data_IF_888770039148
#
_entry.id   IF_888770039148
#
_cell.length_a   1.000
_cell.length_b   1.000
_cell.length_c   1.000
_cell.angle_alpha   90.00
_cell.angle_beta   90.00
_cell.angle_gamma   90.00
#
_symmetry.space_group_name_H-M   'P 1'
#
loop_
_entity.id
_entity.type
_entity.pdbx_description
1 polymer ?
#
# COMPACT_ATOMS: atom_id res chain seq x y z
N UNK A 1 -26.50 -40.93 2.68
CA UNK A 1 -27.65 -41.66 2.87
C UNK A 1 -28.80 -40.80 2.00
N UNK A 2 -28.97 -41.67 1.01
CA UNK A 2 -29.90 -41.14 -0.12
C UNK A 2 -31.27 -41.64 0.34
N UNK A 3 -32.40 -41.28 0.44
CA UNK A 3 -34.04 -41.65 0.42
C UNK A 3 -34.84 -40.91 -0.24
N UNK A 4 -35.28 -41.73 -1.69
CA UNK A 4 -36.23 -41.03 -2.71
C UNK A 4 -37.39 -41.76 -1.74
N UNK A 5 -38.72 -41.23 -1.82
CA UNK A 5 -40.05 -41.56 -1.67
C UNK A 5 -41.12 -40.92 -2.83
N UNK A 6 -41.18 -41.60 -3.85
CA UNK A 6 -42.05 -41.21 -5.24
C UNK A 6 -44.05 -41.80 -4.25
N UNK A 7 -44.71 -40.74 -4.31
CA UNK A 7 -46.02 -41.34 -5.17
C UNK A 7 -47.06 -40.46 -5.48
N UNK A 8 -47.02 -40.75 -7.04
CA UNK A 8 -48.83 -40.48 -7.57
C UNK A 8 -49.65 -40.62 -7.08
N UNK A 9 -50.45 -39.89 -7.03
CA UNK A 9 -52.31 -40.42 -7.82
C UNK A 9 -52.33 -38.77 -7.97
N UNK A 10 -52.92 -39.28 -9.42
CA UNK A 10 -54.27 -38.50 -10.13
C UNK A 10 -55.46 -38.80 -9.38
N UNK A 11 -56.21 -37.48 -9.28
CA UNK A 11 -57.74 -37.64 -9.44
C UNK A 11 -58.43 -35.71 -10.32
N UNK A 12 -59.06 -36.17 -11.46
CA UNK A 12 -59.44 -35.37 -11.93
C UNK A 12 -61.12 -35.06 -11.34
N UNK A 13 -61.03 -32.98 -11.01
CA UNK A 13 -62.72 -33.08 -11.59
C UNK A 13 -62.51 -31.63 -11.88
N UNK A 14 -63.74 -31.17 -12.83
CA UNK A 14 -63.71 -30.00 -13.14
C UNK A 14 -64.33 -28.83 -12.65
N UNK A 15 -64.05 -27.58 -13.12
CA UNK A 15 -64.99 -26.88 -13.24
C UNK A 15 -65.88 -25.88 -11.63
N UNK A 16 -65.10 -24.71 -11.29
CA UNK A 16 -66.37 -23.58 -12.03
C UNK A 16 -65.05 -22.34 -11.39
N UNK A 17 -65.53 -21.25 -12.22
CA UNK A 17 -65.00 -20.21 -12.79
C UNK A 17 -65.77 -19.22 -12.03
N UNK A 18 -65.33 -18.49 -10.90
CA UNK A 18 -66.04 -17.36 -10.16
C UNK A 18 -64.86 -16.01 -10.11
N UNK A 19 -65.35 -15.45 -11.56
CA UNK A 19 -64.79 -13.96 -11.33
C UNK A 19 -65.11 -13.18 -10.16
N UNK A 20 -64.78 -13.10 -9.10
CA UNK A 20 -64.71 -11.41 -8.32
C UNK A 20 -63.48 -10.73 -8.51
N UNK A 21 -64.28 -9.68 -9.23
CA UNK A 21 -63.29 -8.26 -9.39
C UNK A 21 -63.61 -7.36 -8.28
N UNK A 22 -62.37 -7.40 -7.43
CA UNK A 22 -61.54 -7.16 -6.15
C UNK A 22 -61.07 -5.54 -6.70
N UNK A 23 -61.69 -4.49 -6.77
CA UNK A 23 -60.80 -3.20 -7.07
C UNK A 23 -60.12 -2.66 -5.97
N UNK A 24 -59.20 -3.22 -5.45
CA UNK A 24 -58.16 -3.00 -4.36
C UNK A 24 -57.23 -1.77 -5.07
N UNK A 25 -58.42 -0.06 -4.53
CA UNK A 25 -57.49 1.19 -4.68
C UNK A 25 -56.33 0.98 -3.56
N UNK A 26 -55.39 0.46 -3.97
CA UNK A 26 -54.24 0.67 -2.78
C UNK A 26 -53.90 1.98 -3.16
N UNK A 27 -54.14 2.77 -2.18
CA UNK A 27 -53.35 3.95 -1.94
C UNK A 27 -51.77 3.95 -1.55
N UNK A 28 -51.41 3.90 -2.73
CA UNK A 28 -49.51 4.11 -2.77
C UNK A 28 -48.99 5.46 -2.16
N UNK A 29 -49.62 5.27 -0.75
CA UNK A 29 -48.34 6.38 -0.09
C UNK A 29 -46.66 6.31 -0.90
N UNK A 30 -46.30 6.66 -1.52
CA UNK A 30 -45.48 7.25 -2.18
C UNK A 30 -44.32 7.56 -1.09
N UNK A 31 -43.78 6.95 0.14
CA UNK A 31 -42.59 8.07 0.62
C UNK A 31 -41.36 8.62 -0.42
N UNK A 32 -41.86 9.37 -0.88
CA UNK A 32 -40.45 10.93 -1.49
C UNK A 32 -39.69 9.72 -0.38
N UNK A 33 -38.76 9.13 -0.60
CA UNK A 33 -37.36 9.32 -0.26
C UNK A 33 -36.75 10.39 -1.20
N UNK A 34 -36.68 11.36 -0.28
CA UNK A 34 -35.89 12.51 -0.50
C UNK A 34 -34.49 11.65 -0.56
N UNK A 35 -33.69 11.35 -1.88
CA UNK A 35 -32.52 11.31 -2.09
C UNK A 35 -31.50 12.28 -0.66
N UNK A 36 -30.44 11.08 0.21
CA UNK A 36 -29.92 12.54 0.83
C UNK A 36 -29.06 13.22 0.13
N UNK A 37 -29.59 14.70 0.64
CA UNK A 37 -28.57 15.73 -0.13
C UNK A 37 -26.87 15.53 0.47
N UNK A 38 -25.87 15.59 -0.25
CA UNK A 38 -24.79 15.65 -0.47
C UNK A 38 -24.04 16.23 0.67
N UNK A 39 -23.32 16.12 1.66
CA UNK A 39 -22.81 17.05 2.60
C UNK A 39 -21.86 18.15 1.58
N UNK A 40 -20.82 18.85 2.20
CA UNK A 40 -20.21 20.03 2.06
C UNK A 40 -19.04 18.68 1.95
N UNK A 41 -18.47 18.03 2.95
CA UNK A 41 -17.44 17.53 2.90
C UNK A 41 -17.33 16.45 1.62
N UNK A 42 -18.57 15.57 1.44
CA UNK A 42 -18.59 14.75 0.28
C UNK A 42 -18.73 15.25 -0.83
N UNK A 43 -19.02 16.65 -1.29
CA UNK A 43 -18.62 17.17 -2.49
C UNK A 43 -17.34 17.66 -2.68
N UNK A 44 -16.72 17.66 -1.45
CA UNK A 44 -15.40 18.47 -1.79
C UNK A 44 -14.64 17.23 -1.88
N UNK A 45 -14.84 15.95 -1.72
CA UNK A 45 -14.03 14.72 -1.28
C UNK A 45 -14.16 14.15 -2.88
N UNK A 46 -15.90 14.28 -3.69
CA UNK A 46 -15.85 13.64 -5.08
C UNK A 46 -14.92 14.86 -5.91
N UNK A 47 -14.74 16.07 -5.33
CA UNK A 47 -14.21 17.05 -6.34
C UNK A 47 -12.61 17.06 -6.26
N UNK A 48 -12.42 16.15 -5.57
CA UNK A 48 -10.42 16.12 -5.95
C UNK A 48 -10.07 14.66 -6.19
N UNK A 49 -9.13 14.56 -6.42
CA UNK A 49 -8.40 12.99 -6.91
C UNK A 49 -7.48 12.67 -5.38
N UNK A 50 -8.44 11.75 -4.73
CA UNK A 50 -8.15 10.83 -3.46
C UNK A 50 -6.60 10.53 -3.90
N UNK A 51 -5.67 10.19 -3.19
CA UNK A 51 -3.96 9.72 -3.10
C UNK A 51 -3.68 8.71 -2.24
N UNK A 52 -3.82 7.61 -2.10
CA UNK A 52 -2.59 6.81 -1.37
C UNK A 52 -1.32 5.92 -2.19
N UNK A 53 -0.21 7.06 -1.32
CA UNK A 53 1.12 6.50 -1.69
C UNK A 53 1.74 5.10 -1.51
N UNK A 54 1.07 4.49 -0.34
CA UNK A 54 1.84 3.35 0.21
C UNK A 54 0.46 2.18 0.69
N UNK A 55 0.23 1.60 -0.48
CA UNK A 55 -0.59 0.34 -0.21
C UNK A 55 0.45 -1.13 -0.83
N UNK A 56 0.62 -1.50 0.32
CA UNK A 56 1.48 -2.97 0.59
C UNK A 56 0.34 -4.31 -0.07
N UNK A 57 1.09 -4.78 -0.89
CA UNK A 57 0.56 -5.95 -1.59
C UNK A 57 0.67 -7.31 -1.44
N UNK A 58 0.30 -8.30 -1.20
CA UNK A 58 0.40 -9.82 -1.01
C UNK A 58 0.01 -10.49 -2.58
N UNK A 59 0.94 -10.84 -2.68
CA UNK A 59 0.87 -11.68 -4.53
C UNK A 59 -0.02 -12.86 -4.40
N UNK A 60 -0.58 -13.42 -3.05
CA UNK A 60 -1.54 -14.42 -3.01
C UNK A 60 -2.75 -13.84 -2.92
N UNK A 61 -2.95 -12.51 -3.30
CA UNK A 61 -4.35 -11.72 -3.66
C UNK A 61 -4.28 -11.23 -4.94
N UNK A 62 -3.28 -12.08 -5.93
CA UNK A 62 -3.46 -11.81 -7.62
C UNK A 62 -3.41 -12.68 -8.69
N UNK A 63 -4.41 -13.63 -8.33
CA UNK A 63 -4.54 -14.49 -8.95
C UNK A 63 -5.97 -15.21 -9.18
N UNK A 64 -6.05 -15.57 -10.53
CA UNK A 64 -7.48 -15.86 -11.34
C UNK A 64 -8.81 -16.44 -10.20
N UNK A 65 -8.54 -16.74 -8.86
CA UNK A 65 -9.56 -17.09 -7.79
C UNK A 65 -9.68 -15.89 -7.28
N UNK A 66 -9.24 -15.02 -6.52
CA UNK A 66 -8.47 -14.26 -5.92
C UNK A 66 -7.74 -13.02 -6.19
N UNK A 67 -8.48 -12.19 -6.24
CA UNK A 67 -7.54 -10.89 -6.57
C UNK A 67 -8.78 -9.24 -6.08
N UNK A 68 -8.19 -8.43 -6.53
CA UNK A 68 -8.68 -6.82 -5.87
C UNK A 68 -9.71 -6.58 -6.55
N UNK A 69 -10.46 -7.53 -7.02
CA UNK A 69 -11.85 -7.04 -8.15
C UNK A 69 -12.49 -7.84 -6.68
N UNK A 70 -12.39 -8.16 -6.22
CA UNK A 70 -13.06 -9.34 -4.85
C UNK A 70 -12.92 -7.70 -3.69
N UNK A 71 -14.13 -8.33 -2.56
CA UNK A 71 -13.45 -8.17 -0.95
C UNK A 71 -12.62 -8.82 -0.60
N UNK A 72 -11.57 -8.84 0.03
CA UNK A 72 -9.74 -9.56 -0.19
C UNK A 72 -10.00 -8.98 1.75
N UNK A 73 -8.75 -9.78 2.64
CA UNK A 73 -8.56 -9.56 3.72
C UNK A 73 -7.68 -8.02 3.77
N UNK A 74 -7.04 -7.47 2.73
CA UNK A 74 -6.49 -6.85 2.53
C UNK A 74 -7.34 -5.35 3.00
N UNK A 75 -6.75 -4.19 3.27
CA UNK A 75 -7.55 -2.77 3.55
C UNK A 75 -7.83 -2.04 2.18
N UNK A 76 -6.53 -2.31 0.90
CA UNK A 76 -6.77 -2.11 -0.36
C UNK A 76 -7.24 -3.08 -1.25
N UNK A 77 -8.97 -2.92 -2.18
CA UNK A 77 -9.01 -3.86 -2.95
C UNK A 77 -10.02 -2.51 -3.71
N UNK A 78 -10.40 -2.96 -4.87
CA UNK A 78 -11.54 -2.27 -5.42
C UNK A 78 -12.96 -1.82 -4.89
N UNK A 79 -13.51 -3.13 -4.46
CA UNK A 79 -14.77 -2.93 -4.27
C UNK A 79 -14.50 -1.60 -2.41
N UNK A 80 -13.32 -1.95 -1.67
CA UNK A 80 -12.97 -0.52 -0.76
C UNK A 80 -12.92 0.32 -1.36
N UNK A 81 -11.95 1.06 -2.07
CA UNK A 81 -11.23 1.95 -2.66
C UNK A 81 -12.65 2.33 -3.31
N UNK A 82 -13.96 1.65 -3.79
CA UNK A 82 -14.61 2.63 -4.61
C UNK A 82 -15.84 2.95 -3.08
N UNK A 83 -15.69 2.26 -1.94
CA UNK A 83 -16.95 2.62 -0.85
C UNK A 83 -16.30 3.78 -0.15
N UNK A 84 -14.91 3.27 0.00
CA UNK A 84 -13.90 4.46 0.70
C UNK A 84 -13.87 5.96 0.06
N UNK A 85 -13.78 5.74 -1.49
CA UNK A 85 -13.77 7.10 -2.46
C UNK A 85 -12.05 7.25 -2.38
N UNK A 86 -11.43 6.55 -2.77
CA UNK A 86 -9.94 6.43 -2.95
C UNK A 86 -9.84 6.48 -4.91
N UNK A 87 -9.13 7.34 -5.25
CA UNK A 87 -9.32 7.22 -6.79
C UNK A 87 -7.57 7.17 -6.78
N UNK A 88 -6.86 7.17 -6.57
CA UNK A 88 -5.19 6.26 -7.01
C UNK A 88 -4.80 5.95 -5.52
N UNK A 89 -4.73 4.25 -5.67
CA UNK A 89 -3.58 3.89 -4.84
C UNK A 89 -2.18 3.30 -5.62
N UNK A 90 -0.53 3.75 -4.53
CA UNK A 90 0.37 3.29 -4.62
C UNK A 90 0.74 1.96 -4.36
N UNK A 91 0.64 0.69 -5.38
CA UNK A 91 1.00 -0.56 -5.26
C UNK A 91 2.29 -0.79 -4.77
N UNK A 92 2.58 -1.37 -3.97
CA UNK A 92 4.16 -1.59 -3.24
C UNK A 92 4.70 -3.15 -4.00
N UNK A 93 5.53 -2.43 -3.91
CA UNK A 93 6.71 -3.71 -4.44
C UNK A 93 8.06 -3.65 -3.53
N UNK A 94 7.20 -4.27 -2.36
CA UNK A 94 8.31 -4.07 -1.02
C UNK A 94 9.18 -5.34 -1.00
N UNK A 95 10.28 -5.30 -0.82
CA UNK A 95 11.03 -6.69 -0.75
C UNK A 95 11.65 -6.37 1.17
N UNK A 96 11.68 -7.25 1.97
CA UNK A 96 12.30 -7.70 3.23
C UNK A 96 13.93 -7.34 3.12
N UNK A 97 14.82 -6.86 3.69
CA UNK A 97 15.88 -7.04 3.64
C UNK A 97 16.24 -8.22 4.38
N UNK A 98 17.33 -8.91 3.31
CA UNK A 98 17.99 -10.33 3.78
C UNK A 98 19.73 -9.73 3.73
N UNK A 99 20.26 -10.88 3.87
CA UNK A 99 21.63 -10.73 3.50
C UNK A 99 21.85 -10.25 2.63
N UNK A 100 23.53 -9.32 2.02
CA UNK A 100 23.68 -8.41 1.49
C UNK A 100 24.87 -9.71 0.17
N UNK A 101 24.45 -10.69 0.04
CA UNK A 101 24.59 -11.72 -0.76
C UNK A 101 24.54 -11.66 -2.02
N UNK A 102 24.72 -11.86 -3.06
CA UNK A 102 24.70 -12.48 -4.39
C UNK A 102 23.17 -13.38 -4.32
N UNK A 103 23.02 -14.40 -3.44
CA UNK A 103 21.81 -15.11 -3.60
C UNK A 103 20.98 -14.28 -2.70
N UNK A 104 20.87 -13.71 -1.86
CA UNK A 104 19.45 -12.32 -1.26
C UNK A 104 19.76 -11.81 -2.37
N UNK A 105 20.19 -11.28 -3.30
CA UNK A 105 20.40 -10.09 -4.22
C UNK A 105 19.10 -10.70 -5.12
N UNK A 106 19.43 -12.02 -5.22
CA UNK A 106 18.46 -12.96 -6.49
C UNK A 106 17.47 -13.49 -6.11
N UNK A 107 16.87 -13.81 -4.73
CA UNK A 107 15.72 -13.66 -4.05
C UNK A 107 14.93 -12.59 -3.83
N UNK A 108 15.50 -11.69 -4.13
CA UNK A 108 14.71 -10.17 -3.58
C UNK A 108 14.54 -9.47 -5.34
N UNK A 109 15.08 -9.86 -6.39
CA UNK A 109 14.86 -9.34 -7.68
C UNK A 109 13.33 -10.29 -8.40
N UNK A 110 13.88 -11.40 -7.72
CA UNK A 110 12.70 -12.33 -7.91
C UNK A 110 11.37 -11.60 -7.47
N UNK A 111 11.01 -11.66 -5.86
CA UNK A 111 9.79 -11.22 -5.17
C UNK A 111 9.42 -9.82 -5.84
N UNK A 112 10.80 -8.99 -6.26
CA UNK A 112 10.39 -7.65 -7.08
C UNK A 112 9.56 -8.24 -8.16
N UNK A 113 10.25 -8.85 -9.04
CA UNK A 113 9.47 -9.59 -10.13
C UNK A 113 8.08 -9.92 -10.19
N UNK A 114 8.04 -10.73 -9.26
CA UNK A 114 6.36 -11.52 -8.90
C UNK A 114 5.47 -10.40 -8.66
N UNK A 115 6.12 -9.41 -7.63
CA UNK A 115 4.75 -8.08 -7.43
C UNK A 115 4.59 -7.48 -8.47
N UNK A 116 5.89 -6.55 -9.63
CA UNK A 116 5.41 -6.19 -10.53
C UNK A 116 4.23 -7.09 -11.77
N UNK A 117 4.41 -8.30 -12.12
CA UNK A 117 3.80 -9.23 -12.64
C UNK A 117 1.95 -8.87 -11.84
N UNK A 118 2.14 -9.35 -11.07
CA UNK A 118 0.82 -9.13 -9.85
C UNK A 118 0.29 -8.12 -10.15
N UNK A 119 0.52 -6.70 -9.42
CA UNK A 119 0.20 -5.69 -10.23
C UNK A 119 -0.34 -5.37 -11.79
N UNK A 120 0.40 -5.96 -12.94
CA UNK A 120 0.19 -5.64 -14.35
C UNK A 120 -1.32 -6.65 -14.39
N UNK A 121 -0.96 -8.07 -14.16
CA UNK A 121 -2.25 -8.67 -13.88
C UNK A 121 -3.76 -8.24 -13.87
N UNK A 122 -3.57 -7.55 -12.39
CA UNK A 122 -4.81 -6.98 -11.87
C UNK A 122 -4.73 -5.90 -12.97
N UNK A 123 -4.15 -4.97 -13.31
CA UNK A 123 -4.77 -3.74 -14.68
C UNK A 123 -4.90 -4.26 -15.96
N UNK A 124 -4.50 -5.49 -16.41
CA UNK A 124 -4.66 -5.90 -17.80
C UNK A 124 -5.69 -7.20 -18.22
N UNK A 125 -5.59 -8.01 -16.91
CA UNK A 125 -6.38 -9.32 -16.82
C UNK A 125 -7.38 -9.39 -16.19
N UNK A 126 -7.27 -8.43 -14.41
CA UNK A 126 -8.64 -9.02 -13.77
C UNK A 126 -9.55 -7.91 -14.38
N UNK A 127 -8.74 -6.55 -14.20
CA UNK A 127 -10.04 -5.77 -14.01
C UNK A 127 -9.79 -4.51 -15.42
N UNK A 128 -9.70 -4.33 -16.30
CA UNK A 128 -8.85 -3.92 -17.28
C UNK A 128 -9.44 -2.56 -17.22
N UNK A 129 -11.21 -2.74 -16.97
CA UNK A 129 -12.36 -1.90 -16.82
C UNK A 129 -12.74 -0.95 -16.05
N UNK A 130 -11.87 -1.68 -14.77
CA UNK A 130 -12.15 -0.92 -13.81
C UNK A 130 -10.72 0.31 -13.05
N UNK A 131 -9.58 -0.19 -13.22
CA UNK A 131 -8.42 0.47 -12.62
C UNK A 131 -7.57 0.26 -14.06
N UNK A 132 -6.74 1.35 -14.26
CA UNK A 132 -5.48 1.45 -15.02
C UNK A 132 -4.52 1.93 -14.66
N UNK A 133 -3.11 1.38 -15.28
CA UNK A 133 -2.05 1.87 -14.24
C UNK A 133 -1.46 3.40 -15.21
N UNK A 134 -0.63 4.21 -14.24
CA UNK A 134 -0.53 5.54 -14.47
C UNK A 134 0.94 5.39 -14.69
N UNK A 135 1.33 5.96 -15.10
CA UNK A 135 3.03 6.62 -15.52
C UNK A 135 3.32 7.79 -15.36
N UNK A 136 2.71 8.60 -15.52
CA UNK A 136 2.76 9.94 -15.46
C UNK A 136 1.29 11.05 -14.57
N UNK A 137 1.67 12.29 -14.17
CA UNK A 137 0.71 13.10 -13.49
C UNK A 137 -0.86 13.43 -15.02
N UNK A 138 -0.42 13.36 -15.64
CA UNK A 138 -1.16 13.12 -16.95
C UNK A 138 -1.79 12.37 -16.93
N UNK A 139 -1.27 10.52 -16.92
CA UNK A 139 -2.42 9.72 -16.89
C UNK A 139 -3.51 9.25 -15.82
N UNK A 140 -2.50 9.77 -14.67
CA UNK A 140 -3.74 9.76 -13.23
C UNK A 140 -4.84 10.65 -13.84
N UNK A 141 -4.92 11.87 -14.51
CA UNK A 141 -5.76 12.85 -14.52
C UNK A 141 -6.99 12.46 -15.75
N UNK A 142 -6.27 11.25 -16.77
CA UNK A 142 -7.21 11.41 -17.73
C UNK A 142 -7.75 9.85 -17.25
N UNK A 143 -7.13 9.08 -16.45
CA UNK A 143 -7.99 7.79 -15.92
C UNK A 143 -9.30 7.93 -14.84
N UNK A 144 -8.54 9.00 -13.66
CA UNK A 144 -9.63 9.52 -13.39
C UNK A 144 -10.89 10.13 -14.32
N UNK A 145 -10.59 10.84 -15.01
CA UNK A 145 -11.50 11.45 -15.85
C UNK A 145 -12.63 10.58 -16.59
N UNK A 146 -12.04 9.36 -16.80
CA UNK A 146 -12.54 8.20 -17.30
C UNK A 146 -13.45 7.01 -16.48
N UNK A 147 -13.78 7.52 -14.74
CA UNK A 147 -13.76 7.17 -13.94
C UNK A 147 -13.32 5.67 -13.11
N UNK A 148 -12.38 5.45 -13.97
CA UNK A 148 -11.68 4.46 -13.27
C UNK A 148 -10.72 4.49 -12.17
N UNK A 149 -10.37 3.63 -11.55
CA UNK A 149 -9.16 4.25 -10.40
C UNK A 149 -8.24 3.89 -11.17
N UNK A 150 -6.95 3.99 -10.41
CA UNK A 150 -5.75 4.56 -10.51
C UNK A 150 -4.65 3.71 -9.87
N UNK A 151 -3.88 2.86 -10.78
CA UNK A 151 -3.03 2.28 -10.18
C UNK A 151 -1.24 2.76 -10.51
N UNK A 152 -0.52 3.02 -9.53
CA UNK A 152 0.79 3.41 -9.29
C UNK A 152 1.81 2.64 -8.97
N UNK A 153 3.12 2.24 -9.42
CA UNK A 153 3.58 1.85 -8.55
C UNK A 153 4.61 2.12 -7.87
N UNK A 154 5.28 2.28 -6.57
CA UNK A 154 6.10 2.22 -5.96
C UNK A 154 6.95 1.09 -5.21
N UNK A 155 8.33 1.10 -5.59
CA UNK A 155 9.41 0.49 -5.07
C UNK A 155 9.72 0.58 -3.18
N UNK A 156 9.27 -0.18 -2.12
CA UNK A 156 9.98 -0.16 -1.39
C UNK A 156 11.01 -1.06 -0.94
N UNK A 157 12.04 -0.55 -0.40
CA UNK A 157 13.76 -1.12 -0.86
C UNK A 157 14.59 -1.39 -1.55
N UNK A 158 14.99 -0.71 -2.30
CA UNK A 158 15.91 -0.83 -3.49
C UNK A 158 17.39 -1.94 -3.07
N UNK A 159 17.09 -2.59 -2.20
CA UNK A 159 17.69 -3.81 -2.02
C UNK A 159 17.53 -4.86 -3.22
N UNK A 160 16.51 -5.38 -4.12
CA UNK A 160 16.34 -6.07 -5.27
C UNK A 160 17.40 -5.13 -6.53
N UNK A 161 17.56 -4.06 -6.35
CA UNK A 161 18.63 -3.84 -7.66
C UNK A 161 20.10 -4.52 -7.50
N UNK A 162 19.96 -5.37 -6.18
CA UNK A 162 21.45 -6.35 -6.61
C UNK A 162 22.71 -5.11 -5.94
N UNK A 163 23.41 -5.34 -6.97
CA UNK A 163 24.82 -5.27 -7.40
C UNK A 163 24.50 -4.39 -9.07
N UNK A 164 23.54 -4.80 -9.79
CA UNK A 164 23.38 -4.45 -11.05
C UNK A 164 22.52 -3.25 -11.13
N UNK A 165 23.12 -2.01 -11.72
CA UNK A 165 22.46 -0.71 -11.48
C UNK A 165 21.56 -0.57 -12.97
N UNK A 166 21.51 -1.80 -13.75
CA UNK A 166 21.26 -1.73 -15.09
C UNK A 166 19.32 -2.25 -14.39
N UNK A 167 18.94 -3.17 -13.45
CA UNK A 167 17.85 -2.72 -12.26
C UNK A 167 17.12 -1.54 -12.48
N UNK A 168 17.33 -0.55 -12.03
CA UNK A 168 17.08 0.56 -12.04
C UNK A 168 16.21 0.79 -13.25
N UNK A 169 16.77 0.85 -14.48
CA UNK A 169 15.70 0.82 -15.54
C UNK A 169 14.95 -0.29 -16.04
N UNK A 170 15.08 -1.11 -15.33
CA UNK A 170 14.29 -2.10 -15.78
C UNK A 170 12.87 -2.33 -14.88
N UNK A 171 12.99 -1.43 -13.33
CA UNK A 171 11.95 -1.55 -12.95
C UNK A 171 11.40 -0.05 -13.24
N UNK A 172 11.93 1.07 -13.90
CA UNK A 172 11.27 2.10 -14.51
C UNK A 172 10.39 1.23 -16.27
N UNK A 173 10.93 0.81 -16.51
CA UNK A 173 10.28 0.29 -17.96
C UNK A 173 8.83 -0.51 -17.03
N UNK A 174 8.86 -1.50 -16.16
CA UNK A 174 7.75 -1.80 -15.37
C UNK A 174 6.78 -0.82 -14.63
N UNK A 175 6.86 0.49 -14.83
CA UNK A 175 6.25 1.30 -14.11
C UNK A 175 6.38 1.41 -12.39
N UNK A 176 7.85 1.53 -12.33
CA UNK A 176 8.47 2.01 -10.90
C UNK A 176 7.87 3.18 -11.07
N UNK A 177 7.39 4.28 -10.01
CA UNK A 177 7.64 5.78 -10.25
C UNK A 177 8.42 5.96 -8.69
N UNK A 178 8.55 5.46 -7.94
CA UNK A 178 9.52 6.04 -6.49
C UNK A 178 9.99 4.61 -5.75
N UNK A 179 11.58 5.34 -5.88
CA UNK A 179 12.08 3.97 -4.99
C UNK A 179 12.88 4.72 -3.59
N UNK A 180 12.36 3.50 -2.31
CA UNK A 180 13.57 3.83 -1.12
C UNK A 180 14.46 3.07 -1.21
N UNK A 181 15.67 3.66 -0.60
CA UNK A 181 16.72 2.69 -0.81
C UNK A 181 17.17 1.62 0.32
N UNK A 182 16.50 1.89 0.97
CA UNK A 182 16.53 0.98 2.07
C UNK A 182 15.20 0.67 3.25
N UNK A 183 14.72 -0.31 3.98
CA UNK A 183 13.63 -0.62 5.14
C UNK A 183 14.20 -0.62 5.96
N UNK A 184 13.85 -1.77 7.03
CA UNK A 184 14.09 -2.24 8.58
C UNK A 184 15.59 -2.63 7.83
N UNK A 185 16.71 -2.23 8.40
CA UNK A 185 18.01 -2.68 8.17
C UNK A 185 18.58 -2.46 6.80
N UNK A 186 20.39 -2.21 7.43
CA UNK A 186 20.81 -1.68 5.98
C UNK A 186 21.31 -2.21 4.68
N UNK A 187 20.59 -1.66 3.53
CA UNK A 187 20.87 -2.38 2.29
C UNK A 187 22.45 -1.95 1.74
N UNK A 188 23.00 -2.67 0.65
CA UNK A 188 23.97 -2.33 0.17
C UNK A 188 24.26 -0.58 -0.94
N UNK A 189 23.12 -0.06 -0.61
CA UNK A 189 22.54 1.31 -1.00
C UNK A 189 22.56 2.50 -0.02
N UNK A 190 21.79 2.07 0.95
CA UNK A 190 21.58 3.08 2.02
C UNK A 190 21.74 2.44 3.63
N UNK A 191 21.84 3.43 4.26
CA UNK A 191 21.89 2.89 5.77
C UNK A 191 19.89 3.12 6.21
N UNK A 192 19.82 2.48 6.85
CA UNK A 192 18.21 2.44 7.13
C UNK A 192 17.95 3.23 8.55
N UNK A 193 17.48 3.76 8.98
CA UNK A 193 16.59 4.18 10.64
C UNK A 193 16.68 3.77 11.47
N UNK A 194 16.39 2.11 11.37
CA UNK A 194 16.95 1.00 12.50
C UNK A 194 17.97 1.64 12.86
N UNK A 195 19.36 1.74 12.45
CA UNK A 195 20.72 2.28 12.87
C UNK A 195 20.16 3.35 13.78
N UNK A 196 19.86 4.10 13.59
CA UNK A 196 19.27 5.39 15.36
C UNK A 196 19.22 4.92 16.34
N UNK A 197 18.57 3.23 16.80
CA UNK A 197 18.19 2.72 17.94
C UNK A 197 20.22 2.10 18.49
N UNK A 198 20.90 1.72 18.00
CA UNK A 198 22.01 1.23 18.32
C UNK A 198 23.34 1.84 17.88
N UNK A 199 22.95 3.04 16.72
CA UNK A 199 24.38 3.39 16.40
C UNK A 199 25.10 3.19 15.20
N UNK A 200 24.84 1.77 15.10
CA UNK A 200 25.67 0.97 13.95
C UNK A 200 25.15 1.37 12.43
N UNK A 201 26.05 1.80 11.76
CA UNK A 201 25.63 2.21 10.31
C UNK A 201 27.01 1.73 9.23
N UNK A 202 26.32 1.07 8.24
CA UNK A 202 27.52 0.31 7.48
C UNK A 202 28.01 1.42 6.27
N UNK A 203 27.28 2.75 5.96
CA UNK A 203 27.62 3.77 5.04
C UNK A 203 27.99 4.64 5.59
N UNK A 204 27.49 5.48 6.46
CA UNK A 204 27.31 6.98 7.18
C UNK A 204 26.14 7.93 6.12
N UNK A 205 24.94 6.88 5.88
CA UNK A 205 24.35 7.69 4.27
C UNK A 205 24.06 6.76 3.13
N UNK A 206 24.42 6.71 2.28
CA UNK A 206 24.54 6.17 0.68
C UNK A 206 25.86 5.95 0.58
N UNK A 207 25.69 4.54 0.11
CA UNK A 207 27.11 3.74 -0.13
C UNK A 207 27.46 4.69 -1.69
N UNK A 208 28.77 4.30 -2.26
CA UNK A 208 28.77 4.79 -3.48
C UNK A 208 27.66 4.26 -4.68
N UNK A 209 27.34 2.80 -4.61
CA UNK A 209 26.37 2.19 -5.57
C UNK A 209 24.90 3.14 -5.26
N UNK A 210 24.39 3.35 -4.09
CA UNK A 210 23.20 3.99 -3.77
C UNK A 210 23.42 5.65 -4.30
N UNK A 211 24.58 6.36 -4.32
CA UNK A 211 24.93 7.47 -5.20
C UNK A 211 24.86 7.09 -6.43
N UNK A 212 25.32 6.29 -6.97
CA UNK A 212 24.74 6.31 -8.42
C UNK A 212 22.88 5.51 -8.82
N UNK A 213 22.82 4.77 -8.20
CA UNK A 213 21.02 4.52 -8.28
C UNK A 213 20.51 5.68 -8.03
N UNK A 214 20.82 6.90 -7.16
CA UNK A 214 19.99 8.24 -6.85
C UNK A 214 20.14 8.84 -8.86
N UNK A 215 21.41 8.48 -9.06
CA UNK A 215 21.75 9.46 -10.79
C UNK A 215 21.06 8.65 -11.58
N UNK A 216 20.75 7.33 -11.86
CA UNK A 216 19.87 6.54 -12.49
C UNK A 216 18.48 6.84 -12.45
N UNK A 217 17.75 7.07 -10.89
CA UNK A 217 16.78 7.42 -10.62
C UNK A 217 15.87 8.70 -11.28
N UNK A 218 16.94 9.80 -11.21
CA UNK A 218 17.13 11.15 -11.72
C UNK A 218 16.88 10.92 -13.36
N UNK A 219 17.91 10.10 -13.92
CA UNK A 219 17.60 9.89 -15.18
C UNK A 219 16.47 9.51 -15.98
N UNK A 220 15.95 8.33 -15.12
CA UNK A 220 14.74 8.05 -15.88
C UNK A 220 13.72 8.57 -15.58
N UNK A 221 13.55 9.00 -14.72
CA UNK A 221 12.23 9.82 -13.85
C UNK A 221 11.84 8.93 -12.57
N UNK A 222 12.24 7.98 -12.13
CA UNK A 222 11.69 7.49 -10.73
C UNK A 222 11.95 8.66 -9.31
N UNK A 223 11.16 8.59 -8.91
CA UNK A 223 11.01 9.52 -7.21
C UNK A 223 12.25 8.97 -6.60
N UNK A 224 12.95 9.96 -5.75
CA UNK A 224 13.88 9.27 -4.28
C UNK A 224 12.83 9.42 -3.40
N UNK A 225 12.64 8.41 -2.97
CA UNK A 225 11.38 8.19 -1.34
C UNK A 225 12.60 8.05 -0.31
N UNK A 226 12.31 8.92 0.81
CA UNK A 226 13.13 8.87 1.54
C UNK A 226 12.37 8.17 2.98
N UNK A 227 11.02 7.61 2.89
CA UNK A 227 10.62 6.62 3.85
C UNK A 227 11.66 5.22 4.49
N UNK A 228 12.11 5.20 5.69
CA UNK A 228 12.51 4.09 5.96
C UNK A 228 14.66 4.60 5.58
N UNK A 229 15.04 5.36 4.99
CA UNK A 229 16.42 4.96 5.43
C UNK A 229 17.04 6.41 6.43
N UNK A 230 17.84 6.40 6.79
CA UNK A 230 18.57 7.11 7.95
C UNK A 230 18.76 8.57 7.82
N UNK A 231 18.85 9.45 9.00
CA UNK A 231 18.36 10.64 8.88
C UNK A 231 19.99 11.17 7.71
N UNK A 232 21.33 10.66 8.00
CA UNK A 232 22.25 10.92 7.13
C UNK A 232 21.81 10.50 5.63
N UNK A 233 21.66 9.54 5.47
CA UNK A 233 20.97 8.89 4.03
C UNK A 233 20.16 9.64 3.57
N UNK A 234 18.99 10.66 4.06
CA UNK A 234 17.85 11.29 3.81
C UNK A 234 18.75 12.30 3.34
N UNK A 235 19.98 13.24 4.29
CA UNK A 235 20.57 14.35 4.08
C UNK A 235 20.96 14.28 2.44
N UNK A 236 21.80 13.57 2.51
CA UNK A 236 22.60 12.72 1.13
C UNK A 236 21.52 12.61 -0.26
N UNK A 237 20.67 12.21 0.10
CA UNK A 237 19.60 11.83 -0.86
C UNK A 237 18.99 13.37 -1.19
N UNK A 238 18.48 14.62 -0.24
CA UNK A 238 17.70 15.37 -0.47
C UNK A 238 18.98 16.46 -1.89
N UNK A 239 20.37 16.44 -1.41
CA UNK A 239 21.47 17.07 -1.72
C UNK A 239 21.67 16.77 -3.17
N UNK A 240 21.64 15.11 -3.60
CA UNK A 240 21.85 14.48 -4.32
C UNK A 240 20.73 14.78 -5.48
N UNK A 241 19.91 14.59 -5.21
CA UNK A 241 18.59 14.67 -6.38
C UNK A 241 18.50 15.60 -6.69
N UNK A 242 18.30 15.41 -8.35
CA UNK A 242 18.05 16.72 -9.18
C UNK A 242 16.67 16.79 -9.06
N UNK A 243 15.52 16.25 -8.69
CA UNK A 243 14.35 16.37 -9.07
C UNK A 243 13.58 16.17 -7.45
N UNK A 244 12.42 16.69 -7.22
CA UNK A 244 11.57 16.64 -5.95
C UNK A 244 11.88 14.98 -5.29
N UNK A 245 12.41 15.39 -3.78
CA UNK A 245 12.12 14.39 -3.17
C UNK A 245 10.38 13.85 -2.67
N UNK A 246 10.35 12.31 -2.11
CA UNK A 246 9.09 12.15 -1.70
C UNK A 246 9.42 11.03 -0.22
N UNK A 247 8.76 11.31 0.80
CA UNK A 247 8.14 10.41 1.86
C UNK A 247 6.91 9.79 1.72
N UNK A 248 7.44 8.97 1.10
CA UNK A 248 5.49 8.14 0.74
C UNK A 248 4.80 7.69 1.63
N UNK A 249 5.32 7.47 3.11
CA UNK A 249 4.71 7.17 3.68
C UNK A 249 5.51 7.36 5.54
N UNK A 250 5.60 8.62 5.66
CA UNK A 250 6.09 9.16 7.35
C UNK A 250 5.13 10.46 7.75
N UNK A 251 5.83 10.90 9.10
CA UNK A 251 4.68 11.30 9.75
C UNK A 251 5.99 12.53 10.63
N UNK A 252 4.92 13.51 11.48
CA UNK A 252 6.31 14.46 12.50
C UNK A 252 6.71 14.28 13.00
N UNK A 253 7.64 14.01 13.51
CA UNK A 253 8.88 13.39 14.45
C UNK A 253 8.52 14.47 15.85
N UNK A 254 8.23 15.82 15.80
CA UNK A 254 7.42 16.38 16.88
C UNK A 254 5.96 15.97 17.87
N UNK A 255 5.74 14.99 16.84
CA UNK A 255 4.30 15.23 17.73
C UNK A 255 4.50 13.65 17.92
N UNK A 256 5.60 12.75 17.62
CA UNK A 256 5.53 11.12 17.93
C UNK A 256 6.95 11.20 17.31
N UNK A 257 8.10 10.93 18.72
CA UNK A 257 9.26 10.40 18.93
C UNK A 257 9.24 9.19 17.98
N UNK A 258 9.32 9.20 16.73
CA UNK A 258 9.79 7.70 16.44
C UNK A 258 10.94 7.97 14.89
N UNK A 259 11.74 6.88 15.30
CA UNK A 259 12.97 7.16 13.68
C UNK A 259 12.37 7.24 12.56
N UNK A 260 11.54 6.58 12.52
CA UNK A 260 10.37 6.89 11.12
C UNK A 260 9.76 8.12 10.56
N UNK A 261 9.33 8.95 11.81
CA UNK A 261 9.39 10.20 11.48
C UNK A 261 10.16 11.54 11.30
N UNK A 262 9.84 12.06 10.49
CA UNK A 262 10.46 13.37 9.91
C UNK A 262 11.16 14.80 11.17
N UNK A 263 12.15 15.18 11.58
CA UNK A 263 11.93 15.98 12.34
C UNK A 263 12.47 17.71 11.54
N UNK A 264 11.84 18.10 11.82
CA UNK A 264 12.31 19.76 11.36
C UNK A 264 13.29 19.81 10.62
N UNK A 265 14.60 19.34 10.59
CA UNK A 265 15.62 19.32 9.97
C UNK A 265 15.21 18.59 8.61
N UNK A 266 14.48 17.62 8.10
CA UNK A 266 14.12 16.82 7.13
C UNK A 266 13.12 17.43 6.83
N UNK A 267 12.35 18.17 7.37
CA UNK A 267 11.19 18.51 6.79
C UNK A 267 11.54 19.70 6.24
N UNK A 268 12.49 20.28 5.96
CA UNK A 268 13.27 21.91 5.59
C UNK A 268 13.71 21.34 4.33
N UNK A 269 14.54 20.25 4.55
CA UNK A 269 14.83 19.69 3.25
C UNK A 269 14.08 19.23 1.70
N UNK A 270 13.19 18.42 2.58
CA UNK A 270 11.85 18.48 1.27
C UNK A 270 11.19 19.48 1.05
N UNK A 271 10.81 20.43 2.22
CA UNK A 271 10.40 21.82 0.83
C UNK A 271 12.05 22.79 0.65
N UNK A 272 13.05 22.47 0.68
CA UNK A 272 13.83 22.94 -0.59
C UNK A 272 14.30 22.14 -1.25
N UNK A 273 13.69 21.01 -1.73
CA UNK A 273 14.08 20.00 -2.83
C UNK A 273 12.45 20.53 -3.67
N UNK A 274 11.37 20.95 -2.99
CA UNK A 274 10.23 21.27 -3.85
C UNK A 274 9.16 19.78 -3.15
N UNK A 275 9.65 18.88 -2.33
CA UNK A 275 9.27 17.54 -2.02
C UNK A 275 7.70 17.49 -1.43
N UNK A 276 7.27 16.59 -1.20
CA UNK A 276 6.08 16.13 -0.39
C UNK A 276 5.98 15.16 0.83
N UNK A 277 5.44 15.63 1.80
CA UNK A 277 5.61 14.30 3.05
C UNK A 277 4.00 13.65 2.75
N UNK A 278 3.57 12.04 2.52
CA UNK A 278 2.59 11.54 3.01
C UNK A 278 2.53 11.31 4.05
N UNK A 279 1.43 11.61 5.05
CA UNK A 279 1.05 11.26 6.31
C UNK A 279 0.70 9.82 6.52
N UNK A 280 1.64 9.15 7.14
CA UNK A 280 1.26 7.72 7.13
C UNK A 280 0.41 7.61 8.22
N UNK A 281 -0.84 6.84 8.45
CA UNK A 281 -1.98 6.46 9.62
C UNK A 281 -1.71 5.29 10.23
N UNK A 282 -0.17 4.77 10.48
CA UNK A 282 -0.08 4.04 11.29
C UNK A 282 0.21 4.25 12.86
N UNK A 283 -0.52 3.64 13.39
CA UNK A 283 -0.95 4.00 15.01
C UNK A 283 0.19 4.19 15.80
N UNK A 284 1.58 3.88 15.45
CA UNK A 284 2.91 3.54 16.12
C UNK A 284 3.68 4.91 15.75
N UNK A 285 3.30 5.26 14.52
CA UNK A 285 4.00 6.79 14.47
C UNK A 285 3.04 7.84 14.63
N UNK A 286 1.75 7.83 15.23
CA UNK A 286 0.86 8.93 15.29
C UNK A 286 1.07 10.11 17.09
N UNK A 287 1.23 9.00 17.77
CA UNK A 287 1.29 9.45 19.25
C UNK A 287 2.10 8.45 20.07
N UNK A 288 3.31 9.23 20.41
CA UNK A 288 3.90 8.51 21.30
C UNK A 288 3.51 7.59 22.64
N UNK A 289 3.23 8.41 23.40
CA UNK A 289 2.51 7.76 24.41
C UNK A 289 1.53 6.24 24.35
N UNK A 290 0.46 6.64 23.60
CA UNK A 290 -0.07 5.20 23.20
C UNK A 290 0.77 4.26 22.39
N UNK A 291 1.39 4.78 21.94
CA UNK A 291 2.57 3.31 21.10
C UNK A 291 3.20 2.72 22.27
N UNK A 292 3.64 3.43 23.09
CA UNK A 292 4.37 2.78 24.38
C UNK A 292 3.82 2.27 24.99
N UNK A 293 2.54 2.63 25.32
CA UNK A 293 1.50 1.90 26.54
C UNK A 293 0.88 0.52 25.77
N UNK A 294 0.79 0.47 24.27
CA UNK A 294 0.19 -0.72 23.90
C UNK A 294 1.34 -1.73 23.94
N UNK A 295 3.21 -1.39 23.58
CA UNK A 295 3.83 -1.75 23.41
C UNK A 295 4.22 -2.56 24.87
N UNK A 296 4.51 -1.63 25.79
CA UNK A 296 4.19 -2.47 27.20
C UNK A 296 3.43 -3.09 27.20
N UNK A 297 2.18 -3.55 26.71
CA UNK A 297 0.81 -4.41 27.30
C UNK A 297 1.45 -5.53 26.16
N UNK A 298 1.72 -5.32 25.13
CA UNK A 298 1.72 -6.36 24.63
C UNK A 298 3.17 -7.14 25.20
N UNK A 299 3.83 -6.33 25.39
CA UNK A 299 5.20 -7.36 25.87
C UNK A 299 4.82 -7.73 27.55
N UNK A 300 3.82 -7.50 28.01
CA UNK A 300 3.69 -8.37 29.59
C UNK A 300 2.70 -9.28 29.32
N UNK A 301 1.85 -9.28 27.90
CA UNK A 301 0.85 -10.46 27.29
C UNK A 301 2.15 -11.60 26.71
N UNK A 302 2.80 -11.19 25.80
CA UNK A 302 4.01 -12.09 25.19
C UNK A 302 4.86 -12.67 26.54
N UNK A 303 5.46 -11.71 27.49
CA UNK A 303 5.65 -12.57 28.33
C UNK A 303 5.26 -13.88 29.55
N UNK A 304 3.91 -13.27 29.38
CA UNK A 304 2.73 -14.20 30.23
C UNK A 304 2.59 -15.31 29.67
N UNK A 305 2.15 -15.46 28.36
CA UNK A 305 2.16 -16.62 27.54
C UNK A 305 3.35 -17.55 27.19
N UNK A 306 4.25 -16.44 27.17
CA UNK A 306 5.39 -17.32 27.13
C UNK A 306 6.16 -18.73 27.78
N UNK A 307 5.59 -17.68 29.63
CA UNK A 307 5.78 -18.75 30.96
C UNK A 307 4.96 -19.81 30.86
N UNK A 308 3.87 -18.97 30.39
CA UNK A 308 2.15 -20.16 30.67
C UNK A 308 2.97 -21.88 29.80
N UNK A 309 3.57 -21.33 28.79
CA UNK A 309 3.50 -22.36 27.56
C UNK A 309 4.88 -23.16 27.34
N UNK A 310 5.89 -22.38 28.31
CA UNK A 310 7.68 -22.73 28.43
C UNK A 310 8.13 -22.28 27.34
N UNK A 311 7.33 -21.37 26.30
CA UNK A 311 8.30 -20.86 25.19
C UNK A 311 9.04 -19.70 25.34
N UNK A 312 10.52 -19.29 25.34
CA UNK A 312 10.93 -18.51 25.74
C UNK A 312 10.71 -17.33 24.76
N UNK A 313 10.65 -16.29 25.30
CA UNK A 313 10.07 -14.77 24.98
C UNK A 313 11.30 -14.11 24.53
N UNK A 314 12.16 -14.29 23.09
CA UNK A 314 13.24 -13.20 22.70
C UNK A 314 12.37 -12.03 22.71
N UNK A 315 13.49 -11.19 23.13
CA UNK A 315 13.69 -9.57 22.76
C UNK A 315 13.29 -9.54 21.29
N UNK A 316 12.71 -8.58 21.23
CA UNK A 316 12.15 -8.25 19.81
C UNK A 316 13.30 -7.97 18.59
N UNK A 317 14.51 -8.00 19.46
CA UNK A 317 15.77 -7.55 18.36
C UNK A 317 16.91 -8.66 18.61
N UNK A 318 16.43 -10.14 19.29
CA UNK A 318 17.60 -10.96 18.75
C UNK A 318 16.88 -11.99 17.48
N UNK A 319 16.31 -11.47 16.63
CA UNK A 319 16.02 -12.29 15.38
C UNK A 319 16.50 -11.22 14.37
#
# INVERSE_FOLDING_TARGET
>A
IMLYFTNKTSMKNKSIVALLSFALVGASCGQNQSIPKMTEAEKIHKAVITIDTHDDIDVGNFTADLNYTQKTNSQVNLPNMNAGGLDVSWFIVYTGQDSLTANGFAKATQNATDKFDAIHRLVNDYAPDQIELALTAADVRRIWKSGKKVAMIGIENGYPVGQDISNVKKFFDRGGRYMSLAHNGHSQLSDSNTGEKDGVYLHNGLSELGKQVIDEMNYYGIMVDISHPSKEAIRQMAERSKAPIIASHSSARALCDHSRNLDDEQLEWVKQSRGVVQTVAFSSYLHTQKHNAYNAAKDAVLKMVGKKHDIPVLDKYEM
#
